data_IF_365168182109
#
_entry.id   IF_365168182109
#
_cell.length_a   1.000
_cell.length_b   1.000
_cell.length_c   1.000
_cell.angle_alpha   90.00
_cell.angle_beta   90.00
_cell.angle_gamma   90.00
#
_symmetry.space_group_name_H-M   'P 1'
#
loop_
_entity.id
_entity.type
_entity.pdbx_description
1 polymer ?
#
# COMPACT_ATOMS: atom_id res chain seq x y z
N UNK A 1 5.05 12.80 -25.80
CA UNK A 1 4.12 11.82 -25.61
C UNK A 1 3.05 10.98 -26.83
N UNK A 2 3.95 10.02 -26.87
CA UNK A 2 3.55 9.61 -28.13
C UNK A 2 2.14 9.08 -27.95
N UNK A 3 1.16 8.42 -29.20
CA UNK A 3 -0.26 7.66 -29.59
C UNK A 3 0.00 6.69 -28.09
N UNK A 4 1.00 5.57 -28.45
CA UNK A 4 0.89 4.51 -27.92
C UNK A 4 1.64 4.66 -26.69
N UNK A 5 2.43 5.33 -25.93
CA UNK A 5 2.48 5.74 -24.41
C UNK A 5 1.25 6.21 -23.65
N UNK A 6 0.30 7.10 -24.76
CA UNK A 6 -0.82 6.96 -23.70
C UNK A 6 -1.86 6.20 -23.70
N UNK A 7 -1.63 5.55 -24.56
CA UNK A 7 -2.63 3.96 -24.60
C UNK A 7 -2.26 2.65 -23.79
N UNK A 8 -1.02 3.08 -23.37
CA UNK A 8 -0.29 2.43 -22.61
C UNK A 8 -0.70 2.76 -21.02
N UNK A 9 -0.15 3.72 -20.58
CA UNK A 9 -0.86 4.33 -19.66
C UNK A 9 -2.49 4.50 -19.11
N UNK A 10 -3.23 4.58 -20.42
CA UNK A 10 -4.40 4.51 -19.86
C UNK A 10 -5.38 2.92 -19.82
N UNK A 11 -4.51 2.05 -20.40
CA UNK A 11 -4.73 0.60 -20.44
C UNK A 11 -4.37 0.67 -18.49
N UNK A 12 -3.24 1.16 -18.34
CA UNK A 12 -2.81 0.54 -17.22
C UNK A 12 -3.62 1.37 -15.51
N UNK A 13 -3.98 2.03 -15.91
CA UNK A 13 -4.66 3.08 -15.43
C UNK A 13 -6.12 2.70 -15.33
N UNK A 14 -6.95 2.06 -16.63
CA UNK A 14 -8.18 1.52 -15.86
C UNK A 14 -7.97 0.16 -15.85
N UNK A 15 -6.74 -1.16 -15.68
CA UNK A 15 -6.80 -1.94 -14.98
C UNK A 15 -6.36 -1.93 -13.69
N UNK A 16 -5.46 -0.70 -12.98
CA UNK A 16 -4.72 -0.60 -11.35
C UNK A 16 -5.56 0.71 -10.81
N UNK A 17 -6.13 1.40 -11.95
CA UNK A 17 -6.67 2.32 -10.75
C UNK A 17 -8.03 2.29 -10.08
N UNK A 18 -8.92 1.45 -10.27
CA UNK A 18 -9.89 1.20 -9.61
C UNK A 18 -10.02 0.53 -8.06
N UNK A 19 -8.61 -0.80 -8.04
CA UNK A 19 -8.26 -1.23 -7.47
C UNK A 19 -7.28 -0.26 -6.65
N UNK A 20 -6.32 0.50 -6.91
CA UNK A 20 -5.74 1.53 -6.36
C UNK A 20 -6.64 2.62 -5.26
N UNK A 21 -7.54 2.81 -5.81
CA UNK A 21 -8.95 3.96 -5.36
C UNK A 21 -9.43 2.99 -4.21
N UNK A 22 -9.93 1.89 -4.31
CA UNK A 22 -11.05 1.15 -3.24
C UNK A 22 -9.47 1.43 -2.14
N UNK A 23 -8.51 0.53 -2.41
CA UNK A 23 -7.48 0.67 -1.21
C UNK A 23 -7.16 1.92 -0.32
N UNK A 24 -7.09 3.13 -1.91
CA UNK A 24 -6.54 3.87 -0.68
C UNK A 24 -7.50 5.11 -0.21
N UNK A 25 -9.22 4.70 -0.71
CA UNK A 25 -10.14 5.33 -0.07
C UNK A 25 -10.60 4.70 1.00
N UNK A 26 -10.21 3.23 1.35
CA UNK A 26 -10.25 2.67 2.83
C UNK A 26 -9.38 3.10 3.49
N UNK A 27 -7.68 3.17 3.34
CA UNK A 27 -7.02 3.47 3.90
C UNK A 27 -7.32 5.28 4.33
N UNK A 28 -7.21 6.04 3.91
CA UNK A 28 -7.63 7.61 4.18
C UNK A 28 -8.32 7.55 5.27
N UNK A 29 -9.53 6.70 4.85
CA UNK A 29 -10.64 6.74 6.36
C UNK A 29 -9.90 6.44 7.25
N UNK A 30 -8.98 5.40 7.60
CA UNK A 30 -8.38 4.24 8.46
C UNK A 30 -8.01 5.96 9.00
N UNK A 31 -6.90 6.73 8.22
CA UNK A 31 -6.22 7.32 8.89
C UNK A 31 -6.86 8.64 9.63
N UNK A 32 -7.62 9.09 8.96
CA UNK A 32 -8.36 9.78 9.51
C UNK A 32 -9.61 9.57 11.04
N UNK A 33 -9.75 8.44 10.83
CA UNK A 33 -10.40 7.88 11.91
C UNK A 33 -9.17 7.66 13.42
N UNK A 34 -7.83 6.89 12.92
CA UNK A 34 -6.66 7.10 14.03
C UNK A 34 -6.60 8.32 14.10
N UNK A 35 -6.29 9.15 13.47
CA UNK A 35 -5.74 10.64 13.43
C UNK A 35 -7.03 11.16 14.56
N UNK A 36 -8.22 11.56 14.72
CA UNK A 36 -9.31 11.58 15.11
C UNK A 36 -8.98 11.14 16.76
N UNK A 37 -8.93 9.43 16.80
CA UNK A 37 -8.82 8.85 18.37
C UNK A 37 -7.28 9.44 18.99
N UNK A 38 -6.29 9.63 18.11
CA UNK A 38 -5.02 9.98 18.73
C UNK A 38 -4.65 10.83 19.03
N UNK A 39 -5.86 11.89 18.83
CA UNK A 39 -5.16 13.66 19.10
C UNK A 39 -4.68 14.01 17.94
N UNK A 40 -4.16 13.71 16.96
CA UNK A 40 -2.72 13.67 16.37
C UNK A 40 -3.26 14.47 14.47
N UNK A 41 -2.12 14.16 14.06
CA UNK A 41 -2.34 14.79 12.28
C UNK A 41 -2.25 13.88 11.80
N UNK A 42 -3.05 13.37 10.88
CA UNK A 42 -3.57 12.10 9.76
C UNK A 42 -1.74 12.07 8.82
N UNK A 43 -1.80 13.53 8.59
CA UNK A 43 -0.32 13.32 7.67
C UNK A 43 1.19 12.57 8.07
N UNK A 44 0.69 12.69 9.52
CA UNK A 44 2.06 12.13 10.52
C UNK A 44 1.67 10.94 10.46
N UNK A 45 1.01 10.25 10.41
CA UNK A 45 0.21 8.99 10.54
C UNK A 45 0.38 7.98 9.26
N UNK A 46 -0.15 9.00 8.13
CA UNK A 46 0.12 8.59 6.84
C UNK A 46 1.81 8.24 6.06
N UNK A 47 2.33 9.96 6.90
CA UNK A 47 4.06 9.49 6.45
C UNK A 47 4.62 8.26 6.82
N UNK A 48 4.66 7.97 8.05
CA UNK A 48 5.02 6.59 8.45
C UNK A 48 4.79 5.43 7.72
N UNK A 49 3.33 5.46 7.34
CA UNK A 49 2.92 4.51 5.74
C UNK A 49 3.42 4.39 4.88
N UNK A 50 4.81 5.10 4.10
CA UNK A 50 4.53 5.56 2.90
C UNK A 50 6.37 5.03 2.99
N UNK A 51 6.97 4.75 3.98
CA UNK A 51 8.55 3.95 3.82
C UNK A 51 8.10 2.65 2.89
N UNK A 52 7.31 1.76 3.55
CA UNK A 52 6.75 0.62 2.65
C UNK A 52 7.19 0.96 0.97
N UNK A 53 5.85 1.58 0.88
CA UNK A 53 5.89 1.60 -0.81
C UNK A 53 6.73 2.44 -1.48
N UNK A 54 7.64 3.31 -0.93
CA UNK A 54 8.63 4.24 -1.11
C UNK A 54 9.94 3.11 -1.48
N UNK A 55 10.08 2.10 -0.61
CA UNK A 55 10.80 1.36 -0.61
C UNK A 55 10.52 0.36 -1.99
N UNK A 56 9.46 -0.50 -2.07
CA UNK A 56 8.91 -0.92 -3.23
C UNK A 56 8.69 -0.50 -4.22
N UNK A 57 8.44 1.24 -4.65
CA UNK A 57 8.62 1.59 -5.76
C UNK A 57 9.86 1.86 -6.31
N UNK A 58 11.12 2.22 -5.36
CA UNK A 58 12.35 2.54 -5.72
C UNK A 58 13.06 0.89 -5.84
N UNK A 59 12.93 -0.45 -5.37
CA UNK A 59 13.05 -1.38 -5.72
C UNK A 59 12.63 -1.99 -7.25
N UNK A 60 11.69 -1.90 -7.61
CA UNK A 60 10.95 -1.63 -8.89
C UNK A 60 11.79 -1.37 -9.70
N UNK A 61 11.91 0.20 -9.36
CA UNK A 61 12.53 0.98 -10.37
C UNK A 61 13.98 0.41 -10.25
N UNK A 62 14.73 0.14 -9.19
CA UNK A 62 16.34 -0.79 -9.42
C UNK A 62 16.12 -1.74 -10.54
N UNK A 63 15.12 -2.69 -10.10
CA UNK A 63 15.20 -3.84 -10.99
C UNK A 63 14.56 -3.90 -12.51
N UNK A 64 13.64 -2.73 -12.70
CA UNK A 64 13.57 -2.66 -14.41
C UNK A 64 14.04 -1.15 -14.71
N UNK A 65 15.38 -0.89 -14.27
CA UNK A 65 16.36 0.27 -14.65
C UNK A 65 16.87 -0.13 -16.09
N UNK A 66 17.17 -1.42 -16.26
CA UNK A 66 17.79 -2.32 -17.55
C UNK A 66 19.34 -2.87 -17.29
N UNK A 67 19.85 -2.10 -16.58
CA UNK A 67 21.44 -1.86 -16.01
C UNK A 67 21.41 -3.79 -14.82
N UNK A 68 22.52 -4.57 -14.94
CA UNK A 68 22.45 -5.62 -14.14
C UNK A 68 22.72 -5.17 -12.82
N UNK A 69 22.35 -6.48 -11.79
CA UNK A 69 22.94 -6.09 -10.39
C UNK A 69 24.58 -5.67 -9.99
N UNK A 70 25.10 -6.48 -11.04
CA UNK A 70 26.72 -6.37 -10.99
C UNK A 70 27.01 -4.85 -11.44
N UNK A 71 26.59 -4.09 -12.11
CA UNK A 71 26.51 -2.71 -13.01
C UNK A 71 26.58 -1.62 -11.57
N UNK A 72 25.11 -1.97 -11.00
CA UNK A 72 25.11 -1.18 -9.63
C UNK A 72 26.24 -1.62 -8.57
N UNK A 73 26.83 -2.66 -8.15
CA UNK A 73 27.59 -2.77 -7.27
C UNK A 73 28.79 -2.11 -7.66
N UNK A 74 29.36 -2.13 -8.89
CA UNK A 74 30.69 -1.69 -9.51
C UNK A 74 30.80 -0.37 -8.98
N UNK A 75 29.10 0.42 -9.40
CA UNK A 75 29.73 1.95 -9.23
C UNK A 75 29.53 2.21 -7.02
N UNK A 76 30.07 1.43 -6.13
CA UNK A 76 29.99 1.36 -4.67
C UNK A 76 31.42 0.70 -4.30
N UNK A 77 32.14 1.17 -3.53
CA UNK A 77 32.72 0.68 -2.81
C UNK A 77 32.70 0.15 -1.41
N UNK A 78 31.67 0.74 -0.95
CA UNK A 78 31.15 0.51 0.71
C UNK A 78 30.03 -0.82 0.31
N UNK A 79 30.41 -1.83 1.38
CA UNK A 79 29.96 -3.29 1.26
C UNK A 79 28.54 -2.80 2.54
N UNK A 80 28.23 -1.92 3.28
CA UNK A 80 27.04 -1.70 3.51
C UNK A 80 26.28 -1.22 2.31
N UNK A 81 26.69 -0.28 1.55
CA UNK A 81 25.73 0.17 0.26
C UNK A 81 25.56 -1.02 -0.96
N UNK A 82 26.52 -1.79 -0.96
CA UNK A 82 26.39 -3.15 -1.77
C UNK A 82 24.98 -4.33 -0.87
N UNK A 83 25.54 -4.32 0.14
CA UNK A 83 24.34 -4.81 0.56
C UNK A 83 22.86 -4.65 0.71
N UNK A 84 22.48 -3.29 0.90
CA UNK A 84 21.44 -2.40 0.83
C UNK A 84 21.13 -2.66 -0.61
N UNK A 85 22.04 -1.99 -1.76
CA UNK A 85 21.28 -2.64 -3.07
C UNK A 85 20.91 -4.12 -3.47
N UNK A 86 21.80 -4.78 -3.32
CA UNK A 86 21.18 -6.28 -3.18
C UNK A 86 19.96 -6.95 -2.76
N UNK A 87 19.66 -6.10 -1.18
CA UNK A 87 18.40 -6.61 -0.91
C UNK A 87 17.11 -5.98 -1.33
N UNK A 88 17.86 -5.04 -1.82
CA UNK A 88 16.52 -3.50 -2.96
C UNK A 88 16.33 -4.43 -4.54
N UNK A 89 17.31 -4.90 -4.79
CA UNK A 89 17.34 -6.04 -6.13
C UNK A 89 16.66 -7.43 -5.83
N UNK A 90 16.60 -8.08 -4.77
CA UNK A 90 16.02 -9.42 -4.12
C UNK A 90 14.20 -8.69 -3.91
N UNK A 91 14.38 -7.67 -3.14
CA UNK A 91 13.11 -6.88 -3.05
C UNK A 91 12.51 -6.60 -4.57
N UNK A 92 13.08 -5.90 -4.91
CA UNK A 92 12.74 -5.51 -6.61
C UNK A 92 12.04 -6.70 -6.94
N UNK A 93 12.66 -7.97 -7.61
CA UNK A 93 12.96 -8.80 -8.17
C UNK A 93 10.99 -10.06 -7.05
N UNK A 94 11.00 -9.72 -6.14
CA UNK A 94 9.49 -10.47 -5.45
C UNK A 94 8.40 -9.19 -6.30
N UNK A 95 8.75 -7.97 -6.09
CA UNK A 95 7.70 -7.15 -6.31
C UNK A 95 7.19 -7.28 -7.55
N UNK A 96 8.27 -7.42 -8.62
CA UNK A 96 8.17 -7.66 -10.08
C UNK A 96 7.08 -9.16 -10.13
N UNK A 97 7.86 -10.01 -9.63
CA UNK A 97 6.72 -11.24 -9.55
C UNK A 97 5.36 -11.19 -9.16
N UNK A 98 5.09 -10.08 -7.97
CA UNK A 98 4.05 -9.76 -7.13
C UNK A 98 3.34 -8.39 -8.18
N UNK A 99 3.85 -7.81 -9.17
CA UNK A 99 3.35 -6.85 -9.67
C UNK A 99 1.73 -6.62 -9.58
N UNK A 100 1.08 -7.22 -10.18
CA UNK A 100 -0.20 -6.72 -9.75
C UNK A 100 -1.15 -6.90 -8.46
N UNK A 101 -0.18 -7.36 -7.63
CA UNK A 101 -0.35 -6.28 -5.80
C UNK A 101 0.42 -5.57 -6.05
N UNK A 102 1.79 -5.57 -5.97
CA UNK A 102 3.00 -3.87 -5.89
C UNK A 102 2.30 -2.71 -6.90
N UNK A 103 1.42 -2.68 -7.66
CA UNK A 103 1.15 -1.95 -8.12
C UNK A 103 0.03 -1.10 -7.63
N UNK A 104 -0.81 -1.80 -7.63
CA UNK A 104 -2.11 -0.99 -6.86
C UNK A 104 -2.33 -1.14 -5.29
N UNK A 105 -0.81 -1.34 -4.85
CA UNK A 105 -0.63 -1.20 -3.42
C UNK A 105 0.26 0.45 -2.66
N UNK A 106 1.31 0.41 -4.10
CA UNK A 106 1.97 1.92 -4.25
C UNK A 106 1.12 3.09 -4.58
N UNK A 107 0.03 2.85 -6.02
CA UNK A 107 -0.77 3.66 -6.27
C UNK A 107 -1.76 4.19 -5.15
N UNK A 108 -2.24 2.62 -4.62
CA UNK A 108 -3.27 3.53 -3.69
C UNK A 108 -2.71 3.89 -1.99
N UNK A 109 -1.42 4.12 -1.94
CA UNK A 109 -1.13 4.56 -0.92
C UNK A 109 -0.59 6.11 -1.63
N UNK A 110 -0.06 6.13 -2.53
CA UNK A 110 -0.14 7.49 -3.21
C UNK A 110 -1.32 8.47 -3.22
N UNK A 111 -2.15 7.34 -3.97
CA UNK A 111 -3.92 7.97 -3.64
C UNK A 111 -3.90 8.39 -1.81
N UNK A 112 -4.59 7.75 -1.34
CA UNK A 112 -4.61 8.09 0.10
C UNK A 112 -3.42 9.30 0.47
N UNK A 113 -2.66 9.25 -0.07
CA UNK A 113 -1.53 10.51 0.75
C UNK A 113 -2.48 11.53 0.28
N UNK A 114 -2.41 11.64 -1.13
CA UNK A 114 -3.31 12.97 -1.74
C UNK A 114 -5.02 13.14 -1.07
N UNK A 115 -5.94 12.12 -0.57
CA UNK A 115 -6.82 12.25 -0.23
C UNK A 115 -6.64 12.54 1.18
N UNK A 116 -5.74 12.48 2.08
CA UNK A 116 -5.54 12.94 3.29
C UNK A 116 -4.90 14.09 3.37
N UNK A 117 -4.12 14.39 2.31
CA UNK A 117 -3.49 16.15 2.54
C UNK A 117 -4.57 16.61 2.05
N UNK A 118 -5.98 16.64 1.01
CA UNK A 118 -6.65 17.30 0.68
C UNK A 118 -8.32 17.27 2.13
N UNK A 119 -7.98 16.21 3.08
CA UNK A 119 -9.09 16.33 4.13
C UNK A 119 -10.44 15.32 3.45
N UNK A 120 -9.91 14.76 1.99
CA UNK A 120 -11.07 13.75 1.28
C UNK A 120 -11.16 12.86 2.92
N UNK A 121 -13.00 11.99 2.31
CA UNK A 121 -13.68 11.10 3.09
C UNK A 121 -13.55 10.96 4.37
N UNK A 122 -13.04 12.37 5.50
CA UNK A 122 -13.06 12.47 6.67
C UNK A 122 -14.22 12.15 7.35
N UNK A 123 -15.83 12.91 6.97
CA UNK A 123 -16.99 12.80 7.19
C UNK A 123 -17.84 11.64 6.50
N UNK A 124 -16.80 10.75 5.93
CA UNK A 124 -17.61 8.89 5.55
C UNK A 124 -17.66 8.70 7.18
N UNK A 125 -18.87 8.63 7.49
CA UNK A 125 -20.18 8.39 8.90
C UNK A 125 -19.28 6.99 8.82
N UNK A 126 -19.77 6.33 10.08
CA UNK A 126 -19.66 4.81 10.19
C UNK A 126 -20.89 4.43 9.29
N UNK A 127 -20.84 4.05 8.33
CA UNK A 127 -21.77 2.72 7.01
C UNK A 127 -20.71 1.33 7.69
N UNK A 128 -21.28 0.91 8.64
CA UNK A 128 -20.06 -0.32 9.18
C UNK A 128 -20.32 -0.95 8.18
N UNK A 129 -18.94 -0.66 7.13
CA UNK A 129 -18.61 -2.51 6.30
C UNK A 129 -19.11 -3.86 7.04
N UNK A 130 -20.04 -4.44 7.19
CA UNK A 130 -20.27 -5.33 7.84
C UNK A 130 -19.03 -6.46 6.88
N UNK A 131 -17.83 -6.51 6.66
CA UNK A 131 -16.89 -7.25 6.46
C UNK A 131 -17.06 -8.69 7.03
N UNK A 132 -17.21 -9.82 6.58
CA UNK A 132 -18.26 -10.56 7.18
C UNK A 132 -17.08 -11.28 8.22
N UNK A 133 -16.27 -11.03 8.39
CA UNK A 133 -15.34 -11.59 9.55
C UNK A 133 -15.83 -11.20 10.53
N UNK A 134 -15.65 -9.69 11.21
CA UNK A 134 -16.30 -9.43 12.16
C UNK A 134 -17.74 -9.73 12.62
N UNK A 135 -18.74 -9.94 11.95
CA UNK A 135 -19.88 -10.90 11.76
C UNK A 135 -19.87 -12.39 12.02
N UNK A 136 -19.00 -12.73 11.89
CA UNK A 136 -18.38 -14.48 12.40
C UNK A 136 -18.27 -14.48 14.00
N UNK A 137 -17.22 -13.86 14.20
CA UNK A 137 -16.83 -13.17 15.52
C UNK A 137 -17.70 -13.44 16.36
N UNK A 138 -18.92 -11.98 15.79
CA UNK A 138 -19.86 -11.97 17.14
C UNK A 138 -20.79 -12.85 16.91
N UNK A 139 -21.13 -13.56 15.82
CA UNK A 139 -21.97 -14.74 15.72
C UNK A 139 -21.23 -16.19 16.63
N UNK A 140 -20.07 -16.04 16.23
CA UNK A 140 -19.32 -17.60 17.25
C UNK A 140 -19.47 -16.84 18.97
N UNK A 141 -19.22 -15.73 19.34
CA UNK A 141 -19.17 -15.54 20.52
C UNK A 141 -20.90 -15.28 21.50
N UNK A 142 -22.05 -15.45 20.54
CA UNK A 142 -23.41 -15.60 20.73
C UNK A 142 -23.59 -17.12 21.17
N UNK A 143 -22.63 -18.04 19.83
CA UNK A 143 -23.05 -19.79 20.01
C UNK A 143 -22.79 -20.21 20.97
N UNK A 144 -21.57 -19.81 21.93
CA UNK A 144 -21.41 -20.73 23.32
C UNK A 144 -22.26 -20.33 24.58
N UNK A 145 -23.74 -21.76 24.63
CA UNK A 145 -24.40 -21.62 25.40
C UNK A 145 -24.14 -21.92 26.91
N UNK A 146 -24.42 -21.28 28.04
CA UNK A 146 -24.50 -21.62 29.24
C UNK A 146 -24.56 -22.54 29.73
N UNK A 147 -23.39 -23.82 29.17
CA UNK A 147 -23.64 -25.24 30.10
C UNK A 147 -22.36 -25.08 30.97
N UNK A 148 -23.10 -24.87 32.52
CA UNK A 148 -22.45 -25.46 33.89
C UNK A 148 -23.13 -24.81 34.87
N UNK A 149 -24.39 -25.22 34.77
CA UNK A 149 -25.18 -25.49 35.80
C UNK A 149 -24.78 -27.04 36.63
N UNK A 150 -24.17 -26.98 37.49
CA UNK A 150 -24.12 -28.59 37.71
C UNK A 150 -23.24 -28.69 38.81
#
# INVERSE_FOLDING_TARGET
MTIFEGAVLALFLAIFGPLAFLYGRSLAHHVHAQARRDGGSALRIMAAKLLLPALVALSLTLRFSGSELDEWLAWTASGTLCAAISALWLMGSIAGILFFAAIPFVLGRCFALIAVAFGWFQHLEHQPSRSGAAGFRERAARAEPEDDEG
#
